data_IF_347444967254
#
_entry.id   IF_347444967254
#
_cell.length_a   1.000
_cell.length_b   1.000
_cell.length_c   1.000
_cell.angle_alpha   90.00
_cell.angle_beta   90.00
_cell.angle_gamma   90.00
#
_symmetry.space_group_name_H-M   'P 1'
#
loop_
_entity.id
_entity.type
_entity.pdbx_description
1 polymer ?
#
# COMPACT_ATOMS: atom_id res chain seq x y z
N UNK A 1 11.03 -1.16 49.58
CA UNK A 1 10.33 -1.87 49.97
C UNK A 1 9.42 -1.83 49.13
N UNK A 2 8.96 -3.05 48.56
CA UNK A 2 8.31 -3.04 46.95
C UNK A 2 6.40 -3.22 47.28
N UNK A 3 5.98 -2.36 46.71
CA UNK A 3 4.01 -1.64 47.12
C UNK A 3 3.28 -3.49 46.93
N UNK A 4 3.85 -4.36 46.51
CA UNK A 4 3.49 -5.62 46.68
C UNK A 4 3.48 -5.89 47.47
N UNK A 5 4.41 -5.86 47.99
CA UNK A 5 4.75 -6.75 49.57
C UNK A 5 3.76 -5.92 50.73
N UNK A 6 3.65 -4.83 50.40
CA UNK A 6 3.05 -3.99 51.19
C UNK A 6 1.15 -4.44 51.31
N UNK A 7 0.69 -4.41 50.03
CA UNK A 7 -0.81 -5.06 49.77
C UNK A 7 -0.94 -6.05 50.36
N UNK A 8 0.22 -6.98 50.35
CA UNK A 8 -0.41 -8.44 50.90
C UNK A 8 0.10 -8.35 52.46
N UNK A 9 0.68 -7.65 52.71
CA UNK A 9 1.00 -7.64 54.25
C UNK A 9 -0.82 -7.00 55.03
N UNK A 10 -1.28 -5.73 54.41
CA UNK A 10 -2.25 -5.51 54.84
C UNK A 10 -3.49 -6.17 54.66
N UNK A 11 -3.38 -8.01 53.05
CA UNK A 11 -4.70 -7.63 53.03
C UNK A 11 -4.69 -9.19 54.22
N UNK A 12 -3.14 -9.51 54.69
CA UNK A 12 -3.27 -10.60 55.90
C UNK A 12 -3.35 -10.18 57.18
N UNK A 13 -3.83 -8.75 57.65
CA UNK A 13 -3.79 -8.02 58.74
C UNK A 13 -5.74 -8.14 58.35
N UNK A 14 -6.18 -7.62 57.15
CA UNK A 14 -7.52 -7.53 57.15
C UNK A 14 -8.35 -8.98 56.88
N UNK A 15 -7.48 -9.54 57.04
CA UNK A 15 -8.00 -11.76 57.08
C UNK A 15 -7.75 -11.55 58.39
N UNK A 16 -6.88 -11.51 59.24
CA UNK A 16 -7.06 -11.42 60.78
C UNK A 16 -8.17 -10.97 61.39
N UNK A 17 -8.31 -9.86 61.20
CA UNK A 17 -9.53 -8.63 62.02
C UNK A 17 -10.38 -9.51 61.22
N UNK A 18 -10.82 -9.72 60.36
CA UNK A 18 -12.10 -10.70 59.76
C UNK A 18 -12.31 -11.78 60.79
N UNK A 19 -11.47 -12.67 60.80
CA UNK A 19 -11.36 -13.50 61.93
C UNK A 19 -11.51 -13.50 63.45
N UNK A 20 -11.26 -12.32 63.61
CA UNK A 20 -11.06 -11.47 65.31
C UNK A 20 -12.70 -11.14 64.98
N UNK A 21 -13.61 -11.22 64.30
CA UNK A 21 -15.15 -10.45 64.17
C UNK A 21 -15.16 -8.88 64.31
N UNK A 22 -13.76 -8.40 64.15
CA UNK A 22 -13.92 -6.57 64.17
C UNK A 22 -14.14 -6.17 63.21
N UNK A 23 -14.42 -7.05 61.95
CA UNK A 23 -14.54 -6.35 60.99
C UNK A 23 -15.78 -7.43 60.04
N UNK A 24 -17.25 -6.33 59.65
CA UNK A 24 -18.02 -7.01 58.81
C UNK A 24 -17.88 -7.67 57.64
N UNK A 25 -19.10 -8.87 57.12
CA UNK A 25 -18.11 -9.42 55.83
C UNK A 25 -17.76 -8.18 54.58
N UNK A 26 -19.07 -7.56 55.10
CA UNK A 26 -19.50 -6.26 54.03
C UNK A 26 -18.48 -5.40 53.46
N UNK A 27 -17.77 -5.13 55.01
CA UNK A 27 -16.62 -3.99 54.44
C UNK A 27 -15.45 -4.50 54.26
N UNK A 28 -14.98 -5.69 54.53
CA UNK A 28 -13.81 -6.73 54.47
C UNK A 28 -14.01 -6.82 52.69
N UNK A 29 -15.18 -6.75 52.35
CA UNK A 29 -14.92 -7.00 50.67
C UNK A 29 -14.86 -5.90 49.93
N UNK A 30 -15.25 -4.44 50.41
CA UNK A 30 -15.00 -3.30 50.03
C UNK A 30 -13.80 -2.77 50.35
N UNK A 31 -13.27 -3.13 51.01
CA UNK A 31 -11.55 -3.11 51.51
C UNK A 31 -10.65 -3.99 50.55
N UNK A 32 -10.91 -5.07 50.35
CA UNK A 32 -10.11 -6.25 49.74
C UNK A 32 -9.82 -5.67 48.04
N UNK A 33 -11.22 -5.23 47.61
CA UNK A 33 -11.14 -4.56 46.31
C UNK A 33 -10.45 -3.57 46.13
N UNK A 34 -10.08 -2.84 47.13
CA UNK A 34 -9.31 -1.65 46.86
C UNK A 34 -7.76 -1.70 47.24
N UNK A 35 -7.30 -2.99 47.37
CA UNK A 35 -5.84 -3.08 47.32
C UNK A 35 -5.51 -4.65 46.55
N UNK A 36 -5.91 -4.61 45.40
CA UNK A 36 -5.59 -5.41 44.34
C UNK A 36 -4.13 -6.13 44.25
N UNK A 37 -4.45 -7.13 44.85
CA UNK A 37 -3.17 -7.88 44.83
C UNK A 37 -2.67 -8.91 43.29
N UNK A 38 -3.69 -8.86 42.26
CA UNK A 38 -3.15 -9.27 40.89
C UNK A 38 -2.60 -8.14 40.39
N UNK A 39 -0.83 -8.85 39.55
CA UNK A 39 -0.02 -7.89 38.85
C UNK A 39 -0.41 -7.63 37.09
N UNK A 40 0.21 -6.64 36.92
CA UNK A 40 -0.51 -6.20 36.01
C UNK A 40 -0.31 -7.28 35.03
N UNK A 41 -1.46 -7.15 34.20
CA UNK A 41 -1.28 -8.14 33.12
C UNK A 41 -0.80 -7.63 31.41
N UNK A 42 -0.31 -8.42 31.67
CA UNK A 42 0.97 -7.59 30.38
C UNK A 42 0.49 -8.35 29.38
N UNK A 43 -0.15 -9.85 29.46
CA UNK A 43 -0.87 -10.37 28.07
C UNK A 43 -2.21 -9.37 27.60
N UNK A 44 -3.04 -8.72 28.13
CA UNK A 44 -3.77 -7.25 27.83
C UNK A 44 -3.54 -6.38 27.05
N UNK A 45 -2.04 -5.89 27.25
CA UNK A 45 -1.59 -4.96 26.76
C UNK A 45 -0.58 -5.29 25.77
N UNK A 46 -0.47 -6.68 25.46
CA UNK A 46 0.27 -6.98 24.26
C UNK A 46 -0.69 -6.96 23.76
N UNK A 47 -1.83 -7.86 23.81
CA UNK A 47 -3.12 -7.80 22.68
C UNK A 47 -3.53 -6.21 22.09
N UNK A 48 -3.84 -5.03 23.13
CA UNK A 48 -3.94 -4.10 22.63
C UNK A 48 -2.97 -3.80 21.76
N UNK A 49 -1.54 -3.81 22.11
CA UNK A 49 -0.92 -3.18 20.98
C UNK A 49 -0.71 -3.86 19.70
N UNK A 50 -1.35 -5.28 19.65
CA UNK A 50 -1.16 -6.13 18.38
C UNK A 50 -2.46 -5.66 17.65
N UNK A 51 -3.66 -5.19 18.31
CA UNK A 51 -4.88 -4.48 17.12
C UNK A 51 -4.48 -2.96 16.71
N UNK A 52 -3.35 -2.51 18.05
CA UNK A 52 -3.14 -1.21 17.18
C UNK A 52 -2.11 -1.19 16.01
N UNK A 53 -1.37 -1.81 15.97
CA UNK A 53 0.06 -2.31 15.41
C UNK A 53 -0.76 -2.95 13.77
N UNK A 54 -2.02 -3.97 14.31
CA UNK A 54 -2.69 -4.39 13.01
C UNK A 54 -3.50 -3.53 12.24
N UNK A 55 -4.01 -2.46 13.10
CA UNK A 55 -4.70 -1.28 12.40
C UNK A 55 -3.75 -0.16 11.90
N UNK A 56 -2.57 -0.02 12.25
CA UNK A 56 -1.75 0.53 11.57
C UNK A 56 -0.97 0.41 10.50
N UNK A 57 -0.97 -1.15 10.39
CA UNK A 57 -0.65 -2.12 9.24
C UNK A 57 -1.22 -1.75 8.03
N UNK A 58 -2.20 -1.96 8.65
CA UNK A 58 -3.63 -2.06 7.06
C UNK A 58 -3.80 -0.26 7.18
N UNK A 59 -3.88 0.67 7.81
CA UNK A 59 -3.90 1.70 7.58
C UNK A 59 -2.64 2.35 6.64
N UNK A 60 -1.88 1.62 6.96
CA UNK A 60 -0.32 1.78 5.98
C UNK A 60 -0.41 1.04 4.54
N UNK A 61 -0.85 -0.39 4.59
CA UNK A 61 -1.05 -0.97 3.28
C UNK A 61 -2.23 -0.60 2.46
N UNK A 62 -3.59 0.25 3.31
CA UNK A 62 -4.26 1.39 2.36
C UNK A 62 -4.01 2.50 1.72
N UNK A 63 -2.76 3.71 2.46
CA UNK A 63 -2.40 4.28 2.29
C UNK A 63 -1.04 4.10 0.79
N UNK A 64 -0.31 3.17 1.26
CA UNK A 64 0.46 2.09 -0.07
C UNK A 64 -0.19 1.89 -1.21
N UNK A 65 -1.72 1.23 -0.95
CA UNK A 65 -2.29 0.99 -2.13
C UNK A 65 -3.12 1.83 -2.60
N UNK A 66 -3.56 3.06 -2.43
CA UNK A 66 -4.06 4.15 -2.86
C UNK A 66 -2.71 4.67 -3.88
N UNK A 67 -1.48 4.99 -3.33
CA UNK A 67 -0.47 5.86 -3.45
C UNK A 67 -0.10 4.67 -5.03
N UNK A 68 0.22 3.15 -4.75
CA UNK A 68 0.48 2.90 -5.94
C UNK A 68 -0.97 2.70 -7.04
N UNK A 69 -2.09 3.05 -6.82
CA UNK A 69 -3.66 2.36 -7.16
C UNK A 69 -3.68 3.74 -7.35
N UNK A 70 -3.14 5.25 -7.49
CA UNK A 70 -3.21 6.34 -7.82
C UNK A 70 -2.90 6.14 -9.33
N UNK A 71 -3.86 6.33 -10.33
CA UNK A 71 -3.89 6.57 -11.47
C UNK A 71 -2.87 7.68 -11.83
N UNK A 72 -1.40 8.03 -12.00
CA UNK A 72 -0.98 9.16 -12.43
C UNK A 72 -0.21 9.16 -14.02
N UNK A 73 -0.57 10.06 -14.56
CA UNK A 73 -0.13 10.43 -15.97
C UNK A 73 1.66 9.59 -16.24
N UNK A 74 2.40 9.83 -15.32
CA UNK A 74 3.59 9.23 -14.56
C UNK A 74 3.65 8.01 -15.24
N UNK A 75 2.48 6.80 -14.69
CA UNK A 75 2.32 5.57 -14.52
C UNK A 75 1.67 5.05 -16.09
N UNK A 76 1.24 5.40 -16.64
CA UNK A 76 0.57 5.71 -17.70
C UNK A 76 1.37 5.91 -18.59
N UNK A 77 2.29 6.76 -18.63
CA UNK A 77 3.37 6.61 -19.52
C UNK A 77 4.19 5.83 -19.42
N UNK A 78 4.83 5.49 -18.42
CA UNK A 78 5.62 4.25 -18.11
C UNK A 78 4.87 3.02 -18.73
N UNK A 79 3.52 2.78 -18.61
CA UNK A 79 2.50 1.52 -18.81
C UNK A 79 2.91 1.65 -20.41
N UNK A 80 2.38 2.74 -20.98
CA UNK A 80 2.52 2.86 -22.62
C UNK A 80 4.02 2.33 -23.20
N UNK A 81 5.10 3.26 -22.87
CA UNK A 81 6.12 2.72 -22.93
C UNK A 81 6.75 1.27 -22.69
N UNK A 82 6.36 0.67 -21.78
CA UNK A 82 6.39 -1.28 -21.83
C UNK A 82 5.40 -1.40 -23.30
N UNK A 83 3.97 -1.16 -23.19
CA UNK A 83 3.19 -1.91 -24.36
C UNK A 83 3.55 -1.15 -25.24
N UNK A 84 4.61 -0.64 -25.91
CA UNK A 84 5.19 -0.19 -27.34
C UNK A 84 6.16 -1.23 -27.47
N UNK A 85 7.32 -1.40 -26.29
CA UNK A 85 8.20 -2.18 -26.52
C UNK A 85 7.97 -3.87 -26.94
N UNK A 86 6.62 -4.36 -26.25
CA UNK A 86 5.96 -5.36 -25.96
C UNK A 86 5.38 -5.45 -28.04
N UNK A 87 4.47 -4.57 -27.90
CA UNK A 87 3.97 -4.01 -29.60
C UNK A 87 5.45 -4.39 -30.54
N UNK A 88 5.95 -3.66 -30.60
CA UNK A 88 7.25 -3.42 -31.39
C UNK A 88 7.94 -4.89 -31.45
N UNK A 89 8.44 -5.46 -30.31
CA UNK A 89 9.10 -6.63 -29.89
C UNK A 89 8.48 -7.86 -30.55
N UNK A 90 7.28 -7.95 -30.03
CA UNK A 90 6.20 -9.08 -30.52
C UNK A 90 6.17 -9.62 -32.17
N UNK A 91 5.65 -7.70 -32.65
CA UNK A 91 5.95 -7.97 -33.81
C UNK A 91 7.19 -8.74 -34.73
N UNK A 92 8.45 -8.30 -34.10
CA UNK A 92 9.68 -8.75 -34.74
C UNK A 92 9.86 -10.06 -34.18
N UNK A 93 9.17 -10.48 -33.06
CA UNK A 93 9.31 -11.78 -32.56
C UNK A 93 8.43 -12.76 -33.92
N UNK A 94 7.16 -12.24 -34.06
CA UNK A 94 6.38 -12.97 -34.65
C UNK A 94 6.93 -12.71 -36.34
N UNK A 95 7.92 -12.03 -36.77
CA UNK A 95 8.39 -11.76 -38.01
C UNK A 95 9.38 -13.01 -38.31
N UNK A 96 9.91 -13.60 -37.20
CA UNK A 96 10.91 -14.60 -36.94
C UNK A 96 10.66 -15.99 -36.47
N UNK A 97 9.75 -16.06 -35.66
CA UNK A 97 9.26 -17.34 -35.25
C UNK A 97 7.78 -18.10 -36.53
N UNK A 98 6.51 -17.03 -36.87
CA UNK A 98 5.89 -17.47 -37.54
C UNK A 98 5.68 -16.31 -38.82
N UNK A 99 6.44 -16.62 -39.41
CA UNK A 99 6.22 -15.67 -41.27
C UNK A 99 4.84 -15.77 -41.77
N UNK A 100 4.06 -16.65 -41.65
CA UNK A 100 2.86 -16.39 -42.43
C UNK A 100 1.68 -15.60 -41.79
N UNK A 101 2.25 -15.31 -40.82
CA UNK A 101 0.73 -14.67 -39.89
C UNK A 101 1.19 -12.80 -39.76
N UNK A 102 1.09 -12.31 -41.03
CA UNK A 102 1.77 -10.92 -41.97
C UNK A 102 0.53 -10.13 -40.79
N UNK A 103 -0.92 -10.53 -40.98
CA UNK A 103 -1.63 -9.62 -40.57
C UNK A 103 -1.70 -9.13 -38.81
N UNK A 104 -1.51 -10.52 -38.71
CA UNK A 104 -0.79 -10.02 -36.87
C UNK A 104 0.44 -9.68 -36.22
N UNK A 105 1.67 -9.20 -37.21
CA UNK A 105 2.30 -8.68 -37.39
C UNK A 105 2.11 -7.18 -37.83
N UNK A 106 1.50 -6.59 -38.89
CA UNK A 106 0.85 -5.58 -38.95
C UNK A 106 0.05 -4.71 -37.66
N UNK A 107 -1.20 -5.92 -37.24
CA UNK A 107 -1.69 -5.23 -36.43
C UNK A 107 -1.31 -4.84 -34.73
N UNK A 108 0.31 -5.53 -34.67
CA UNK A 108 0.72 -5.62 -33.20
C UNK A 108 1.66 -3.89 -34.06
N UNK A 109 2.62 -3.50 -34.88
CA UNK A 109 3.10 -2.48 -35.61
C UNK A 109 1.97 -1.31 -35.71
N UNK A 110 0.53 -1.07 -36.11
CA UNK A 110 -0.55 -0.53 -35.78
C UNK A 110 -0.57 -0.02 -34.44
N UNK A 111 -0.97 -0.96 -33.25
CA UNK A 111 -0.80 -1.04 -32.45
C UNK A 111 0.40 -0.12 -31.39
N UNK A 112 1.54 -0.53 -32.03
CA UNK A 112 2.47 -0.20 -31.54
C UNK A 112 2.62 1.40 -31.84
N UNK A 113 2.17 2.11 -32.98
CA UNK A 113 1.96 3.28 -33.41
C UNK A 113 1.05 4.36 -32.92
N UNK A 114 -0.11 3.37 -32.70
CA UNK A 114 -1.42 4.40 -31.87
C UNK A 114 -1.14 4.55 -30.32
N UNK A 115 -0.40 3.41 -29.58
CA UNK A 115 0.15 3.77 -28.32
C UNK A 115 1.06 4.84 -28.38
N UNK A 116 2.19 4.48 -29.40
CA UNK A 116 2.82 5.59 -29.45
C UNK A 116 2.49 7.16 -29.35
N UNK A 117 1.54 7.21 -30.12
CA UNK A 117 0.84 8.88 -30.18
C UNK A 117 0.34 9.14 -28.77
N UNK A 118 -0.53 8.09 -28.00
CA UNK A 118 -1.07 8.16 -26.60
C UNK A 118 -0.17 8.32 -25.46
N UNK A 119 1.48 7.67 -26.19
CA UNK A 119 2.03 8.60 -24.70
C UNK A 119 3.03 9.87 -24.86
N UNK A 120 3.14 10.28 -26.49
CA UNK A 120 3.73 11.42 -26.40
C UNK A 120 2.47 12.44 -26.43
N UNK A 121 1.05 12.23 -26.25
CA UNK A 121 0.06 13.10 -25.85
C UNK A 121 0.28 13.30 -24.18
N UNK A 122 0.07 12.22 -23.86
CA UNK A 122 0.60 11.73 -22.21
C UNK A 122 2.07 12.48 -21.67
N UNK A 123 3.06 12.63 -22.35
CA UNK A 123 3.94 12.99 -22.04
C UNK A 123 3.64 14.76 -22.21
N UNK A 124 2.98 14.98 -23.37
CA UNK A 124 2.77 16.56 -23.20
C UNK A 124 1.89 16.74 -22.05
N UNK A 125 1.10 16.31 -21.98
CA UNK A 125 0.05 16.78 -20.68
C UNK A 125 0.56 17.10 -19.01
N UNK A 126 1.63 15.90 -19.11
CA UNK A 126 2.77 15.97 -18.46
C UNK A 126 3.51 17.20 -17.91
N UNK A 127 4.07 17.71 -19.25
CA UNK A 127 5.32 18.31 -19.26
C UNK A 127 4.77 20.23 -19.76
N UNK A 128 3.74 19.67 -20.73
CA UNK A 128 3.25 21.28 -20.84
C UNK A 128 3.34 22.37 -20.49
N UNK A 129 4.41 23.52 -20.05
CA UNK A 129 3.84 24.91 -19.60
C UNK A 129 2.83 25.17 -19.85
N UNK A 130 2.19 25.05 -20.49
CA UNK A 130 0.81 25.95 -21.16
C UNK A 130 1.21 27.04 -22.45
N UNK A 131 2.04 26.22 -23.27
CA UNK A 131 2.75 27.46 -24.60
C UNK A 131 1.77 27.29 -25.64
N UNK A 132 0.83 26.00 -25.77
CA UNK A 132 -0.43 26.25 -27.09
C UNK A 132 0.26 25.28 -27.92
N UNK A 133 1.97 25.03 -27.81
CA UNK A 133 2.39 24.13 -28.79
C UNK A 133 2.17 22.65 -29.11
N UNK A 134 0.95 22.17 -28.78
CA UNK A 134 -0.03 20.90 -28.88
C UNK A 134 0.64 20.11 -30.56
N UNK A 135 0.60 21.32 -31.29
CA UNK A 135 0.70 20.17 -32.68
C UNK A 135 2.28 20.12 -33.06
N UNK A 136 3.40 20.64 -32.46
CA UNK A 136 4.63 20.28 -32.31
C UNK A 136 5.02 18.60 -32.11
N UNK A 137 3.74 18.22 -31.06
CA UNK A 137 3.62 16.78 -30.45
C UNK A 137 3.84 15.85 -31.88
N UNK A 138 3.02 16.30 -32.51
CA UNK A 138 2.23 15.65 -33.42
C UNK A 138 3.24 15.47 -34.38
N UNK A 139 3.89 16.37 -34.89
CA UNK A 139 5.01 16.58 -35.50
C UNK A 139 6.25 15.59 -35.68
N UNK A 140 6.73 15.43 -33.91
CA UNK A 140 7.44 14.51 -33.39
C UNK A 140 7.40 12.96 -34.00
N UNK A 141 5.84 12.73 -33.63
CA UNK A 141 5.14 11.65 -33.42
C UNK A 141 5.65 10.81 -34.87
N UNK A 142 5.19 12.08 -36.06
CA UNK A 142 5.39 11.76 -37.81
C UNK A 142 6.78 11.12 -38.05
N UNK A 143 7.61 12.11 -37.15
CA UNK A 143 9.32 11.88 -37.46
C UNK A 143 9.13 10.47 -37.19
N UNK A 144 9.12 10.05 -35.72
CA UNK A 144 9.68 9.01 -35.09
C UNK A 144 8.75 7.55 -36.05
N UNK A 145 7.45 8.11 -36.18
CA UNK A 145 6.59 6.87 -36.83
C UNK A 145 7.06 6.35 -38.45
N UNK A 146 7.57 7.60 -38.94
CA UNK A 146 8.19 7.18 -40.19
C UNK A 146 9.76 6.98 -39.98
N UNK A 147 10.69 7.15 -39.42
CA UNK A 147 11.90 6.06 -38.78
C UNK A 147 11.48 5.02 -38.51
N UNK A 148 10.68 4.62 -37.95
CA UNK A 148 10.08 2.99 -37.36
C UNK A 148 9.33 2.74 -38.65
N UNK A 149 8.64 3.32 -39.69
CA UNK A 149 8.61 2.84 -40.61
C UNK A 149 9.55 2.24 -41.72
N UNK A 150 10.58 2.82 -41.65
CA UNK A 150 11.42 2.37 -43.20
C UNK A 150 12.68 0.96 -42.13
N UNK A 151 12.56 1.67 -40.14
CA UNK A 151 13.34 0.50 -40.26
C UNK A 151 13.01 -0.54 -39.48
N UNK A 152 11.32 -0.85 -39.76
CA UNK A 152 10.95 -2.35 -39.40
C UNK A 152 10.82 -3.38 -40.74
#
# INVERSE_FOLDING_TARGET
MNPLSRHRRIRRELDALLREGLLDETTYAQLSERYPVAGWDWRSLGRWFLIFGAISVMAGLVMLARTFFAFTLEKLAILLSILILASFGGGRWLKRTHPALIWSRFSLELLGGLLLIGLTFTLGAIYSTGSGNWPALLLIDLIVLLGLSYGL
#
